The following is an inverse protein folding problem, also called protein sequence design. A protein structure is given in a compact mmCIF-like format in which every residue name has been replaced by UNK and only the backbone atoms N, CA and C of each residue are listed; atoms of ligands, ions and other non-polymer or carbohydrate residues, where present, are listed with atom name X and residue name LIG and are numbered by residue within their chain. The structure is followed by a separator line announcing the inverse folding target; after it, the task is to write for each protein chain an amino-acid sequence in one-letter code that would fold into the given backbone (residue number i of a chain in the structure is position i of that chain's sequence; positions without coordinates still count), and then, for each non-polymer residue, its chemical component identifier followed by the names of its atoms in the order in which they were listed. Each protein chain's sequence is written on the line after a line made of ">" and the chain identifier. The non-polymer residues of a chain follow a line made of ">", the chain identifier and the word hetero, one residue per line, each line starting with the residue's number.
data_IF_790440994396
#
_entry.id   IF_790440994396
#
_cell.length_a   1.000
_cell.length_b   1.000
_cell.length_c   1.000
_cell.angle_alpha   90.00
_cell.angle_beta   90.00
_cell.angle_gamma   90.00
#
_symmetry.space_group_name_H-M   'P 1'
#
loop_
_entity.id
_entity.type
_entity.pdbx_description
1 polymer ?
#
# COMPACT_ATOMS: atom_id res chain seq x y z
N UNK A 1 27.10 19.54 90.01
CA UNK A 1 25.85 18.67 89.56
C UNK A 1 26.01 18.66 87.81
N UNK A 2 25.60 17.17 87.21
CA UNK A 2 25.96 16.98 85.53
C UNK A 2 26.10 17.63 84.92
N UNK A 3 26.95 17.41 84.20
CA UNK A 3 27.54 17.39 82.81
C UNK A 3 26.70 16.50 82.09
N UNK A 4 26.09 16.98 80.70
CA UNK A 4 25.17 16.06 79.68
C UNK A 4 26.27 15.79 78.75
N UNK A 5 26.17 14.74 78.34
CA UNK A 5 27.31 14.62 77.09
C UNK A 5 26.37 15.07 75.40
N UNK A 6 26.94 15.46 74.83
CA UNK A 6 27.09 15.62 73.01
C UNK A 6 27.20 14.19 72.23
N UNK A 7 25.90 14.15 71.91
CA UNK A 7 25.44 12.83 71.18
C UNK A 7 24.82 12.33 70.39
N UNK A 8 24.42 13.78 69.26
CA UNK A 8 23.77 13.78 68.39
C UNK A 8 24.15 14.18 66.63
N UNK A 9 25.43 13.58 66.03
CA UNK A 9 25.62 13.80 64.89
C UNK A 9 25.56 13.05 63.82
N UNK A 10 25.88 11.86 64.30
CA UNK A 10 26.52 10.14 63.19
C UNK A 10 25.00 9.78 62.72
N UNK A 11 23.90 10.59 62.87
CA UNK A 11 22.86 9.32 62.19
C UNK A 11 22.28 10.14 61.18
N UNK A 12 22.53 11.45 60.50
CA UNK A 12 22.35 12.51 59.45
C UNK A 12 23.44 12.08 58.18
N UNK A 13 24.43 11.53 58.07
CA UNK A 13 25.18 11.60 57.17
C UNK A 13 25.09 10.32 56.55
N UNK A 14 24.52 9.39 57.24
CA UNK A 14 23.90 8.42 56.32
C UNK A 14 23.13 8.25 55.31
N UNK A 15 21.97 8.52 55.66
CA UNK A 15 20.90 9.00 54.57
C UNK A 15 21.20 9.68 53.28
N UNK A 16 22.15 11.11 53.62
CA UNK A 16 22.09 11.78 52.68
C UNK A 16 23.14 11.23 51.74
N UNK A 17 24.13 9.54 52.08
CA UNK A 17 24.23 9.09 50.16
C UNK A 17 23.66 7.85 50.27
N UNK A 18 22.65 7.42 51.01
CA UNK A 18 21.79 6.25 50.33
C UNK A 18 20.60 7.31 48.97
N UNK A 19 20.28 8.30 49.35
CA UNK A 19 19.32 9.47 49.29
C UNK A 19 19.93 10.10 47.54
N UNK A 20 21.31 9.75 47.65
CA UNK A 20 22.19 10.35 46.79
C UNK A 20 22.20 9.16 45.08
N UNK A 21 22.68 8.28 46.43
CA UNK A 21 22.38 7.05 45.30
C UNK A 21 21.43 6.71 44.51
N UNK A 22 20.13 6.21 45.06
CA UNK A 22 19.20 6.30 44.61
C UNK A 22 18.87 7.05 43.69
N UNK A 23 18.88 8.31 43.76
CA UNK A 23 18.73 9.51 42.80
C UNK A 23 19.22 9.04 41.73
N UNK A 24 20.37 8.89 41.83
CA UNK A 24 21.54 8.51 40.45
C UNK A 24 20.99 7.57 39.78
N UNK A 25 20.79 6.12 40.22
CA UNK A 25 20.24 5.28 39.59
C UNK A 25 18.57 5.14 39.09
N UNK A 26 17.83 6.33 39.39
CA UNK A 26 16.78 6.22 39.02
C UNK A 26 16.78 7.47 37.60
N UNK A 27 17.65 8.53 37.93
CA UNK A 27 18.24 9.27 36.70
C UNK A 27 18.98 8.58 35.80
N UNK A 28 19.83 7.26 35.96
CA UNK A 28 20.25 6.69 34.57
C UNK A 28 19.29 5.60 34.17
N UNK A 29 17.70 5.17 34.90
CA UNK A 29 16.91 3.90 34.51
C UNK A 29 15.97 4.88 33.37
N UNK A 30 15.69 6.36 34.09
CA UNK A 30 14.77 6.90 33.16
C UNK A 30 16.01 7.73 31.73
N UNK A 31 16.66 8.19 32.18
CA UNK A 31 17.94 8.57 30.65
C UNK A 31 17.53 7.35 29.49
N UNK A 32 18.09 5.99 30.41
CA UNK A 32 17.94 4.71 29.32
C UNK A 32 16.91 4.51 28.21
N UNK A 33 15.24 4.78 29.16
CA UNK A 33 14.05 4.53 29.16
C UNK A 33 13.51 5.72 27.78
N UNK A 34 13.98 7.08 28.06
CA UNK A 34 13.84 7.96 27.00
C UNK A 34 14.81 7.37 25.42
N UNK A 35 15.95 7.13 26.23
CA UNK A 35 16.91 6.87 24.65
C UNK A 35 15.91 5.62 23.81
N UNK A 36 15.76 4.68 24.82
CA UNK A 36 14.89 3.20 24.47
C UNK A 36 13.54 4.00 23.39
N UNK A 37 13.15 5.15 23.88
CA UNK A 37 12.08 5.19 23.66
C UNK A 37 11.94 6.10 22.47
N UNK A 38 12.90 6.80 22.21
CA UNK A 38 13.63 8.12 21.29
C UNK A 38 13.98 7.30 20.25
N UNK A 39 15.12 6.03 20.13
CA UNK A 39 15.27 5.11 19.34
C UNK A 39 14.29 4.21 18.82
N UNK A 40 13.26 4.00 19.49
CA UNK A 40 12.38 3.25 18.92
C UNK A 40 11.19 4.23 17.60
N UNK A 41 10.78 5.10 18.14
CA UNK A 41 10.13 5.98 17.41
C UNK A 41 11.07 6.65 15.82
N UNK A 42 11.86 7.00 16.15
CA UNK A 42 13.15 7.57 15.30
C UNK A 42 13.63 5.97 14.19
N UNK A 43 13.54 5.28 14.78
CA UNK A 43 13.99 3.69 13.74
C UNK A 43 12.67 3.60 12.83
N UNK A 44 11.78 3.96 13.26
CA UNK A 44 10.52 4.06 11.81
C UNK A 44 10.53 5.10 10.89
N UNK A 45 10.55 5.88 11.29
CA UNK A 45 10.37 7.52 10.35
C UNK A 45 12.10 7.75 9.61
N UNK A 46 12.74 7.31 8.78
CA UNK A 46 13.42 7.70 7.89
C UNK A 46 13.63 8.77 6.81
N UNK A 47 13.62 10.19 7.23
CA UNK A 47 13.22 11.37 6.55
C UNK A 47 14.28 11.90 5.76
N UNK A 48 14.17 12.14 4.76
CA UNK A 48 15.27 12.73 3.71
C UNK A 48 14.66 14.36 3.54
N UNK A 49 15.67 15.15 3.15
CA UNK A 49 15.32 16.15 2.88
C UNK A 49 14.69 16.53 1.53
N UNK A 50 14.52 15.82 1.08
CA UNK A 50 13.83 15.44 -0.65
C UNK A 50 12.53 15.21 -0.61
N UNK A 51 11.74 15.29 1.07
CA UNK A 51 10.43 15.71 1.13
C UNK A 51 10.05 13.90 1.26
N UNK A 52 10.82 13.13 1.17
CA UNK A 52 10.68 11.19 1.09
C UNK A 52 10.80 11.16 2.56
N UNK A 53 9.85 10.16 2.88
CA UNK A 53 9.73 9.43 4.29
C UNK A 53 9.59 8.06 3.96
N UNK A 54 11.03 7.00 4.36
CA UNK A 54 10.49 5.68 4.60
C UNK A 54 10.34 5.39 6.14
N UNK A 55 9.21 4.41 6.05
CA UNK A 55 8.76 3.90 6.90
C UNK A 55 8.78 2.51 6.96
N UNK A 56 10.06 1.77 8.68
CA UNK A 56 10.51 0.57 8.76
C UNK A 56 8.84 -0.15 9.18
N UNK A 57 8.51 -0.97 8.45
CA UNK A 57 7.25 -1.54 9.29
C UNK A 57 7.76 -2.98 10.42
N UNK A 58 9.17 -3.15 10.53
CA UNK A 58 9.38 -3.76 11.37
C UNK A 58 9.40 -3.01 13.02
N UNK A 59 8.79 -3.68 13.89
CA UNK A 59 7.93 -3.06 15.33
C UNK A 59 7.08 -2.18 15.02
N UNK A 60 6.40 -1.44 13.79
CA UNK A 60 5.26 -0.87 13.61
C UNK A 60 4.21 -1.42 13.17
N UNK A 61 3.68 -2.18 13.77
CA UNK A 61 2.51 -3.11 13.69
C UNK A 61 1.23 -2.30 14.44
N UNK A 62 0.13 -2.99 13.94
CA UNK A 62 -1.19 -2.75 14.84
C UNK A 62 -1.62 -1.26 14.71
N UNK A 63 -2.61 -0.73 15.19
CA UNK A 63 -3.80 0.27 15.24
C UNK A 63 -4.94 0.13 15.29
N UNK A 64 -5.31 1.22 15.42
CA UNK A 64 -6.98 0.96 15.63
C UNK A 64 -7.31 1.02 13.87
N UNK A 65 -8.52 -0.16 14.16
CA UNK A 65 -8.80 -0.68 12.51
C UNK A 65 -9.83 0.51 11.91
N UNK A 66 -9.43 1.52 11.99
CA UNK A 66 -10.55 2.58 12.06
C UNK A 66 -10.10 3.37 10.63
N UNK A 67 -10.52 4.19 9.76
CA UNK A 67 -9.44 4.60 9.09
C UNK A 67 -9.83 6.25 9.69
N UNK A 68 -10.35 6.98 10.72
CA UNK A 68 -10.15 8.09 11.60
C UNK A 68 -9.15 8.20 12.45
N UNK A 69 -8.33 6.92 12.70
CA UNK A 69 -7.37 7.21 13.70
C UNK A 69 -5.92 6.88 12.89
N UNK A 70 -5.24 7.39 13.52
CA UNK A 70 -3.74 6.71 13.02
C UNK A 70 -3.13 5.59 13.60
N UNK A 71 -2.82 4.90 12.08
CA UNK A 71 -1.90 3.65 12.10
C UNK A 71 -0.51 4.16 12.06
N UNK A 72 -0.11 2.97 12.84
CA UNK A 72 1.91 2.75 13.07
C UNK A 72 2.10 2.75 11.98
N UNK A 73 1.87 2.49 10.49
CA UNK A 73 2.79 2.51 9.41
C UNK A 73 1.39 3.07 8.50
N UNK A 74 1.93 4.75 8.68
CA UNK A 74 1.24 5.20 7.58
C UNK A 74 2.02 6.66 7.52
N UNK A 75 1.20 7.33 6.30
CA UNK A 75 2.42 8.65 5.68
C UNK A 75 1.58 9.97 6.52
N UNK A 76 3.38 10.74 6.82
CA UNK A 76 2.63 11.97 7.02
C UNK A 76 1.69 12.91 6.75
N UNK A 77 1.70 14.31 7.41
CA UNK A 77 0.76 15.02 6.98
C UNK A 77 1.34 16.10 5.80
N UNK A 78 0.69 15.62 4.62
CA UNK A 78 0.70 16.17 3.15
C UNK A 78 1.92 15.27 2.48
N UNK A 79 2.04 13.77 3.26
CA UNK A 79 2.82 12.80 2.66
C UNK A 79 1.71 11.51 1.68
N UNK A 80 1.97 11.12 0.40
CA UNK A 80 1.35 9.77 0.54
C UNK A 80 2.17 8.64 0.12
N UNK A 81 1.97 7.70 0.06
CA UNK A 81 2.56 6.36 -0.67
C UNK A 81 2.84 6.26 -1.68
N UNK A 82 4.36 6.18 -1.90
CA UNK A 82 4.55 6.35 -3.67
C UNK A 82 4.83 4.80 -3.79
N UNK A 83 5.40 4.39 -2.75
CA UNK A 83 6.25 2.76 -3.02
C UNK A 83 6.18 2.00 -1.59
N UNK A 84 6.45 0.77 -1.71
CA UNK A 84 6.55 -0.51 -1.42
C UNK A 84 8.30 -1.10 -1.47
N UNK A 85 8.41 -1.36 -0.43
CA UNK A 85 9.99 -2.47 -0.19
C UNK A 85 9.64 -3.61 0.58
N UNK A 86 10.72 -4.93 0.34
CA UNK A 86 11.42 -5.76 0.51
C UNK A 86 12.92 -5.88 0.62
N UNK A 87 12.97 -6.67 1.60
CA UNK A 87 14.58 -7.42 1.22
C UNK A 87 14.91 -8.34 0.52
N UNK A 88 14.87 -9.43 1.59
CA UNK A 88 14.81 -10.72 0.85
C UNK A 88 14.07 -11.69 0.73
N UNK A 89 13.03 -11.18 0.65
CA UNK A 89 11.50 -12.21 1.13
C UNK A 89 10.81 -12.41 -0.28
N UNK A 90 10.58 -12.13 -1.53
CA UNK A 90 9.89 -11.96 -2.51
C UNK A 90 8.19 -11.22 -2.45
N UNK A 91 8.83 -10.16 -1.20
CA UNK A 91 7.61 -9.63 -1.28
C UNK A 91 6.19 -10.36 -0.49
N UNK A 92 6.66 -11.34 0.17
CA UNK A 92 6.17 -12.11 1.33
C UNK A 92 5.85 -11.41 2.48
N UNK A 93 6.83 -10.69 2.85
CA UNK A 93 6.73 -8.86 3.74
C UNK A 93 6.77 -7.90 3.31
N UNK A 94 6.19 -6.97 3.92
CA UNK A 94 6.57 -5.73 3.33
C UNK A 94 7.38 -4.87 4.64
N UNK A 95 8.81 -4.79 4.22
CA UNK A 95 9.84 -4.22 5.20
C UNK A 95 9.84 -2.86 5.36
N UNK A 96 9.36 -2.13 4.32
CA UNK A 96 9.05 -0.71 4.04
C UNK A 96 8.28 0.23 3.56
N UNK A 97 8.13 0.81 3.77
CA UNK A 97 6.61 2.14 3.31
C UNK A 97 7.37 3.24 2.67
N UNK A 98 7.25 3.43 1.40
CA UNK A 98 7.94 4.75 1.12
C UNK A 98 6.66 6.10 0.89
N UNK A 99 6.92 6.98 1.70
CA UNK A 99 6.10 8.40 1.55
C UNK A 99 6.65 9.25 0.79
N UNK A 100 5.82 10.29 0.50
CA UNK A 100 6.51 11.58 -0.37
C UNK A 100 5.27 12.61 0.07
N UNK A 101 6.11 14.05 -0.06
CA UNK A 101 5.37 15.13 0.36
C UNK A 101 4.60 15.43 -1.60
N UNK A 102 3.22 14.95 -1.50
CA UNK A 102 2.48 15.42 -2.77
C UNK A 102 1.74 16.29 -2.80
N UNK A 103 1.46 17.05 -1.24
CA UNK A 103 0.60 18.12 -1.38
C UNK A 103 0.73 19.41 -0.89
N UNK A 104 1.41 19.94 -1.69
CA UNK A 104 2.22 21.10 -0.69
C UNK A 104 1.39 22.26 -0.86
N UNK A 105 0.69 22.14 -1.05
CA UNK A 105 -0.52 23.40 -1.29
C UNK A 105 -2.40 23.14 -0.03
N UNK A 106 -1.11 21.67 0.86
CA UNK A 106 -2.23 21.29 1.41
C UNK A 106 -2.01 22.30 2.51
N UNK A 107 -3.33 22.58 3.64
CA UNK A 107 -3.03 23.53 5.16
C UNK A 107 -2.86 22.21 6.24
N UNK A 108 -2.11 23.13 7.02
CA UNK A 108 -0.67 21.98 7.97
C UNK A 108 -2.03 22.01 8.96
N UNK A 109 -2.56 20.44 9.25
CA UNK A 109 -2.91 20.00 10.17
C UNK A 109 -2.56 20.59 11.59
N UNK A 110 -1.20 21.05 11.86
CA UNK A 110 -0.24 20.97 12.74
C UNK A 110 -0.64 19.75 14.47
N UNK A 111 -0.65 18.60 13.48
CA UNK A 111 0.06 17.15 14.09
C UNK A 111 -1.62 16.74 14.31
N UNK A 112 -2.83 17.24 14.20
CA UNK A 112 -4.03 17.03 14.80
C UNK A 112 -4.45 16.07 13.41
N UNK A 113 -5.02 14.78 13.64
CA UNK A 113 -5.85 13.74 12.92
C UNK A 113 -6.94 13.63 13.19
N UNK A 114 -7.44 13.42 11.91
CA UNK A 114 -6.94 12.71 10.38
C UNK A 114 -6.57 13.68 9.89
N UNK A 115 -5.27 13.15 9.12
CA UNK A 115 -4.08 14.38 8.19
C UNK A 115 -5.10 14.25 7.02
N UNK A 116 -5.96 13.44 6.59
CA UNK A 116 -6.71 13.99 5.07
C UNK A 116 -8.30 13.69 5.98
N UNK A 117 -8.81 14.04 4.66
CA UNK A 117 -10.54 13.93 5.12
C UNK A 117 -10.49 12.69 4.37
N UNK A 118 -12.31 12.45 5.16
CA UNK A 118 -12.67 10.82 4.59
C UNK A 118 -12.28 10.20 4.38
N UNK A 119 -11.67 9.30 5.32
CA UNK A 119 -10.47 7.95 5.12
C UNK A 119 -11.43 6.91 5.63
N UNK A 120 -11.25 5.84 4.73
CA UNK A 120 -11.60 4.65 5.22
C UNK A 120 -10.71 3.27 4.66
N UNK A 121 -11.22 2.41 5.04
CA UNK A 121 -10.44 1.01 5.26
C UNK A 121 -11.08 -0.20 4.35
N UNK A 122 -10.05 -0.27 3.47
CA UNK A 122 -10.16 -1.65 2.68
C UNK A 122 -9.10 -2.74 2.72
N UNK A 123 -8.89 -3.75 1.98
CA UNK A 123 -8.47 -5.11 2.14
C UNK A 123 -7.91 -5.48 0.93
N UNK A 124 -6.49 -5.27 0.89
CA UNK A 124 -6.14 -5.45 -0.44
C UNK A 124 -6.11 -7.34 -0.91
N UNK A 125 -6.24 -7.64 -0.03
CA UNK A 125 -7.04 -9.61 -0.56
C UNK A 125 -7.89 -9.50 -1.43
N UNK A 126 -9.10 -8.67 -1.17
CA UNK A 126 -10.02 -9.19 -1.94
C UNK A 126 -10.58 -7.65 -2.43
N UNK A 127 -9.84 -6.52 -2.59
CA UNK A 127 -10.51 -5.12 -2.62
C UNK A 127 -9.33 -4.45 -3.23
N UNK A 128 -8.46 -4.35 -4.46
CA UNK A 128 -7.23 -4.24 -4.45
C UNK A 128 -7.13 -2.47 -5.25
N UNK A 129 -7.84 -1.76 -4.96
CA UNK A 129 -7.79 -0.11 -5.32
C UNK A 129 -8.75 0.75 -4.15
N UNK A 130 -8.23 1.79 -4.27
CA UNK A 130 -9.11 2.98 -3.05
C UNK A 130 -10.14 2.91 -3.71
N UNK A 131 -10.44 3.11 -5.43
CA UNK A 131 -11.43 3.69 -5.79
C UNK A 131 -12.56 2.60 -5.84
N UNK A 132 -13.59 3.02 -5.80
CA UNK A 132 -14.60 1.60 -6.05
C UNK A 132 -16.03 2.52 -7.05
N UNK A 133 -16.32 1.54 -8.18
CA UNK A 133 -17.11 2.23 -8.84
C UNK A 133 -18.70 2.41 -8.50
N UNK A 134 -19.04 1.67 -7.34
CA UNK A 134 -20.39 1.40 -6.27
C UNK A 134 -20.40 3.02 -5.79
N UNK A 135 -19.67 3.29 -5.15
CA UNK A 135 -19.39 4.28 -4.17
C UNK A 135 -18.48 5.71 -4.98
N UNK A 136 -18.69 5.83 -6.10
CA UNK A 136 -17.28 6.66 -6.63
C UNK A 136 -17.73 8.12 -5.20
N UNK A 137 -18.36 8.97 -5.24
CA UNK A 137 -18.60 9.58 -4.53
C UNK A 137 -17.80 9.78 -3.11
N UNK A 138 -17.52 8.72 -2.54
CA UNK A 138 -16.72 8.67 -1.51
C UNK A 138 -15.73 7.97 -2.03
N UNK A 139 -15.43 7.41 -3.00
CA UNK A 139 -14.16 6.45 -3.16
C UNK A 139 -12.97 7.60 -3.82
N UNK A 140 -13.42 8.43 -4.92
CA UNK A 140 -13.11 9.20 -6.14
C UNK A 140 -11.90 10.42 -5.58
N UNK A 141 -10.65 9.96 -5.67
CA UNK A 141 -9.58 11.14 -5.52
C UNK A 141 -9.01 10.52 -4.15
N UNK A 142 -9.01 9.37 -4.04
CA UNK A 142 -8.84 8.45 -2.84
C UNK A 142 -7.54 8.33 -3.46
N UNK A 143 -6.41 8.01 -2.63
CA UNK A 143 -4.92 7.48 -2.22
C UNK A 143 -4.78 6.43 -1.10
N UNK A 144 -3.86 5.63 -0.97
CA UNK A 144 -3.52 4.82 0.15
C UNK A 144 -2.55 6.03 1.17
N UNK A 145 -2.72 6.12 2.13
CA UNK A 145 -1.68 6.58 3.05
C UNK A 145 -1.22 5.41 4.38
N UNK A 146 -2.20 4.78 4.53
CA UNK A 146 -1.99 3.35 5.73
C UNK A 146 -2.03 2.44 5.29
N UNK A 147 -1.00 1.65 6.31
CA UNK A 147 -1.27 0.02 5.90
C UNK A 147 -0.64 -0.73 7.23
N UNK A 148 -2.00 -1.66 7.02
CA UNK A 148 -1.96 -2.36 8.48
C UNK A 148 -1.45 -4.08 8.71
N UNK A 149 -1.16 -4.14 9.26
CA UNK A 149 -0.80 -5.50 10.15
C UNK A 149 -0.84 -5.77 11.21
N UNK A 150 -1.25 -7.30 12.05
CA UNK A 150 -1.39 -7.51 13.35
C UNK A 150 0.28 -8.25 13.74
N UNK A 151 0.79 -8.68 12.74
CA UNK A 151 2.10 -9.22 12.61
C UNK A 151 3.47 -8.01 13.19
N UNK A 152 4.31 -8.61 13.96
CA UNK A 152 5.84 -8.03 13.79
C UNK A 152 6.52 -7.51 12.67
N UNK A 153 6.48 -8.70 11.87
CA UNK A 153 7.31 -8.49 10.38
C UNK A 153 6.63 -7.79 9.32
N UNK A 154 5.44 -7.79 9.47
CA UNK A 154 4.58 -7.46 8.54
C UNK A 154 4.19 -8.60 7.36
N UNK A 155 3.94 -9.76 7.62
CA UNK A 155 3.71 -10.75 6.59
C UNK A 155 2.46 -10.55 5.97
N UNK A 156 2.80 -10.39 4.65
CA UNK A 156 2.08 -10.11 3.72
C UNK A 156 1.22 -11.94 3.16
N UNK A 157 1.69 -13.10 3.68
CA UNK A 157 1.30 -14.09 3.91
C UNK A 157 0.92 -14.70 5.17
N UNK A 158 -0.05 -15.28 5.28
CA UNK A 158 -0.70 -16.43 6.48
C UNK A 158 -0.80 -17.62 6.52
N UNK A 159 -0.34 -18.55 7.16
CA UNK A 159 -0.61 -20.15 6.96
C UNK A 159 -2.42 -19.96 7.16
N UNK A 160 -3.24 -19.80 6.42
CA UNK A 160 -4.74 -20.29 6.70
C UNK A 160 -5.44 -19.00 5.85
N UNK A 161 -6.80 -19.19 5.69
CA UNK A 161 -7.18 -17.94 5.08
C UNK A 161 -6.60 -16.86 5.59
N UNK A 162 -5.96 -16.04 4.36
CA UNK A 162 -5.31 -15.28 5.00
C UNK A 162 -6.70 -13.89 4.01
N UNK A 163 -7.74 -13.61 4.83
CA UNK A 163 -8.65 -13.05 4.27
C UNK A 163 -8.36 -11.27 4.39
N UNK A 164 -7.59 -10.93 5.48
CA UNK A 164 -7.38 -9.92 5.97
C UNK A 164 -6.34 -9.21 5.79
N UNK A 165 -5.91 -8.45 4.95
CA UNK A 165 -4.76 -7.53 5.09
C UNK A 165 -5.64 -5.63 4.76
N UNK A 166 -5.48 -4.96 5.70
CA UNK A 166 -6.09 -3.62 5.72
C UNK A 166 -5.48 -2.95 5.04
N UNK A 167 -5.67 -1.83 4.13
CA UNK A 167 -4.66 -0.34 4.13
C UNK A 167 -6.10 0.64 3.98
N UNK A 168 -5.14 1.89 4.03
CA UNK A 168 -6.44 2.97 4.28
C UNK A 168 -6.03 3.57 3.41
N UNK A 169 -7.08 3.76 3.03
CA UNK A 169 -7.37 5.39 1.63
C UNK A 169 -8.12 6.07 2.04
N UNK A 170 -7.55 7.48 1.97
CA UNK A 170 -7.88 8.51 2.11
C UNK A 170 -7.92 9.50 0.84
N UNK A 171 -8.81 10.56 0.70
CA UNK A 171 -9.22 11.83 -0.04
C UNK A 171 -8.03 12.36 0.09
N UNK A 172 -8.04 13.28 -1.52
CA UNK A 172 -7.21 14.09 -1.28
C UNK A 172 -7.74 15.19 -0.98
N UNK A 173 -6.65 16.18 -0.69
CA UNK A 173 -6.68 17.88 -0.31
C UNK A 173 -7.39 18.41 -1.26
N UNK A 174 -8.49 19.19 -0.75
CA UNK A 174 -9.10 20.33 -1.43
C UNK A 174 -8.00 21.10 -2.59
N UNK A 175 -8.61 21.03 -4.12
CA UNK A 175 -7.73 21.35 -4.79
C UNK A 175 -6.93 20.67 -5.80
N UNK A 176 -6.62 19.19 -5.37
CA UNK A 176 -6.03 18.28 -6.30
C UNK A 176 -7.23 17.32 -6.34
N UNK A 177 -6.47 16.14 -7.43
CA UNK A 177 -6.99 15.47 -7.58
C UNK A 177 -6.47 13.68 -8.79
N UNK A 178 -6.98 12.72 -8.47
CA UNK A 178 -6.31 11.99 -8.88
C UNK A 178 -6.42 11.65 -10.49
N UNK A 179 -5.17 11.94 -11.20
CA UNK A 179 -5.62 11.32 -12.90
C UNK A 179 -6.00 9.61 -13.20
N UNK A 180 -6.92 9.20 -13.08
CA UNK A 180 -7.25 7.76 -13.35
C UNK A 180 -6.92 7.44 -14.94
N UNK A 181 -6.29 8.27 -15.76
CA UNK A 181 -5.88 8.40 -17.03
C UNK A 181 -4.75 7.64 -17.14
N UNK A 182 -3.73 8.35 -16.35
CA UNK A 182 -2.46 8.42 -15.98
C UNK A 182 -1.65 7.15 -14.99
N UNK A 183 -2.91 6.31 -15.25
CA UNK A 183 -2.26 5.08 -14.10
C UNK A 183 -1.93 4.16 -14.68
N UNK A 184 -0.49 3.46 -13.95
CA UNK A 184 0.03 2.43 -14.35
C UNK A 184 0.24 1.13 -12.56
N UNK A 185 0.33 0.41 -13.39
CA UNK A 185 0.63 -1.06 -12.45
C UNK A 185 2.44 -1.30 -12.37
N UNK A 186 2.83 -0.71 -11.35
CA UNK A 186 4.14 -1.70 -11.17
C UNK A 186 4.16 -2.75 -10.52
N UNK A 187 4.79 -3.60 -11.03
CA UNK A 187 4.49 -5.34 -10.99
C UNK A 187 5.87 -5.48 -9.66
N UNK A 188 5.76 -6.28 -8.93
CA UNK A 188 6.63 -6.69 -7.94
C UNK A 188 7.91 -7.47 -8.48
N UNK A 189 7.34 -8.42 -9.26
CA UNK A 189 8.24 -8.82 -9.89
C UNK A 189 8.98 -8.53 -11.63
N UNK A 190 9.62 -9.35 -12.16
CA UNK A 190 9.87 -8.99 -13.15
C UNK A 190 9.24 -9.54 -14.52
N UNK A 191 10.07 -9.86 -16.36
CA UNK A 191 9.15 -10.42 -17.28
C UNK A 191 9.02 -11.78 -16.79
N UNK A 192 10.17 -12.51 -16.57
CA UNK A 192 10.08 -14.21 -16.20
C UNK A 192 9.39 -14.32 -14.76
N UNK A 193 8.46 -13.50 -14.33
CA UNK A 193 7.55 -14.09 -13.63
C UNK A 193 8.54 -14.24 -11.69
N UNK A 194 9.80 -14.14 -11.81
CA UNK A 194 10.67 -13.93 -10.52
C UNK A 194 10.42 -12.77 -10.09
N UNK A 195 9.74 -13.13 -8.74
CA UNK A 195 10.08 -11.45 -7.71
C UNK A 195 11.45 -10.81 -7.59
N UNK A 196 11.47 -9.76 -7.59
CA UNK A 196 13.08 -8.85 -7.11
C UNK A 196 13.00 -9.45 -5.86
N UNK A 197 14.50 -10.48 -6.12
CA UNK A 197 14.85 -10.59 -4.68
C UNK A 197 16.47 -10.45 -4.83
N UNK A 198 16.86 -9.56 -4.25
CA UNK A 198 17.91 -9.22 -4.32
C UNK A 198 18.20 -8.68 -2.83
N UNK A 199 19.23 -9.02 -2.43
CA UNK A 199 20.11 -9.25 -1.38
C UNK A 199 20.58 -7.18 -0.42
N UNK A 200 19.69 -6.80 -1.45
CA UNK A 200 21.16 -5.46 -1.35
C UNK A 200 19.43 -4.50 -1.39
N UNK A 201 18.66 -4.73 -1.31
CA UNK A 201 16.66 -3.92 -1.51
C UNK A 201 16.19 -3.75 -2.81
N UNK A 202 14.99 -4.09 -2.94
CA UNK A 202 14.22 -3.77 -3.69
C UNK A 202 12.96 -2.94 -3.37
N UNK A 203 12.96 -1.70 -4.14
CA UNK A 203 11.94 -0.46 -4.24
C UNK A 203 11.27 -0.93 -5.15
N UNK A 204 9.75 -0.85 -5.12
CA UNK A 204 8.53 -0.84 -6.43
C UNK A 204 7.78 0.24 -5.70
N UNK A 205 8.24 1.48 -6.65
CA UNK A 205 8.07 2.66 -6.29
C UNK A 205 7.12 3.28 -7.54
N UNK A 206 6.46 4.02 -7.50
CA UNK A 206 5.57 4.88 -8.34
C UNK A 206 6.51 6.53 -8.95
N UNK A 207 6.78 6.23 -10.03
CA UNK A 207 7.34 7.46 -10.62
C UNK A 207 6.90 9.08 -9.80
N UNK A 208 7.36 10.22 -10.56
CA UNK A 208 7.25 11.48 -10.12
C UNK A 208 6.15 12.01 -10.00
N UNK A 209 5.37 12.35 -9.35
CA UNK A 209 4.06 12.99 -9.24
C UNK A 209 2.87 11.71 -9.49
N UNK A 210 3.57 10.70 -9.15
CA UNK A 210 2.21 9.45 -8.54
C UNK A 210 2.23 9.32 -7.32
N UNK A 211 0.85 8.49 -7.05
CA UNK A 211 0.83 8.33 -5.67
C UNK A 211 0.17 6.77 -6.05
N UNK A 212 0.24 5.92 -4.48
CA UNK A 212 -0.02 4.28 -4.59
C UNK A 212 -1.76 4.97 -4.54
N UNK A 213 -2.83 4.33 -5.67
CA UNK A 213 -3.94 4.16 -5.17
C UNK A 213 -4.72 3.08 -5.40
N UNK A 214 -4.02 1.93 -5.23
CA UNK A 214 -4.21 0.01 -5.07
C UNK A 214 -2.85 -0.30 -5.12
N UNK A 215 -3.15 -1.72 -4.20
CA UNK A 215 -2.72 -2.74 -3.88
C UNK A 215 -2.83 -4.27 -4.47
N UNK A 216 -2.14 -5.14 -4.93
CA UNK A 216 -3.06 -6.65 -5.06
C UNK A 216 -1.74 -7.47 -4.35
N UNK A 217 -1.78 -8.87 -3.94
CA UNK A 217 -1.11 -9.60 -3.88
C UNK A 217 -1.83 -10.71 -4.39
N UNK A 218 -1.37 -11.87 -4.29
CA UNK A 218 -1.85 -12.85 -5.35
C UNK A 218 -1.14 -14.09 -4.78
N UNK A 219 -1.70 -15.25 -4.95
CA UNK A 219 -0.93 -16.93 -4.73
C UNK A 219 0.38 -16.76 -5.90
N UNK A 220 2.03 -17.39 -5.32
CA UNK A 220 2.57 -17.48 -5.81
C UNK A 220 2.66 -18.99 -6.56
N UNK A 221 2.83 -19.00 -7.78
CA UNK A 221 2.62 -20.36 -8.46
C UNK A 221 3.36 -21.73 -7.92
N UNK A 222 4.27 -20.83 -7.39
CA UNK A 222 5.76 -21.84 -7.10
C UNK A 222 5.34 -22.88 -5.30
N UNK A 223 5.15 -21.52 -4.41
CA UNK A 223 5.08 -21.43 -3.13
C UNK A 223 3.97 -21.80 -2.46
N UNK A 224 3.00 -21.46 -3.53
CA UNK A 224 1.46 -20.89 -3.44
C UNK A 224 1.28 -20.49 -2.05
N UNK A 225 2.34 -19.36 -1.49
CA UNK A 225 2.21 -18.31 -0.90
C UNK A 225 1.52 -17.03 -1.28
N UNK A 226 1.10 -16.14 -0.26
CA UNK A 226 0.53 -14.65 -0.95
C UNK A 226 1.37 -14.00 -1.07
N UNK A 227 1.51 -13.24 -2.08
CA UNK A 227 3.19 -11.94 -2.24
C UNK A 227 2.53 -11.25 -2.74
N UNK A 228 2.76 -9.77 -2.80
CA UNK A 228 2.40 -8.52 -3.08
C UNK A 228 2.65 -8.53 -4.71
N UNK A 229 1.85 -8.80 -5.60
CA UNK A 229 2.46 -8.77 -6.77
C UNK A 229 2.28 -7.50 -7.66
N UNK A 230 1.65 -6.46 -6.94
CA UNK A 230 1.73 -5.39 -8.01
C UNK A 230 0.96 -4.12 -6.65
N UNK A 231 1.84 -2.65 -7.28
CA UNK A 231 1.27 -1.46 -7.35
C UNK A 231 0.79 -0.67 -7.84
N UNK A 232 -0.82 -0.61 -7.61
CA UNK A 232 -1.21 1.00 -8.84
C UNK A 232 -0.84 2.32 -8.57
N UNK A 233 -0.46 2.55 -9.50
CA UNK A 233 0.28 4.48 -9.39
C UNK A 233 -0.34 5.18 -10.19
N UNK A 234 -0.86 6.42 -9.63
CA UNK A 234 -1.60 7.37 -10.23
C UNK A 234 -1.05 8.69 -10.41
N UNK A 235 -1.24 9.18 -11.00
CA UNK A 235 -0.81 10.91 -11.29
C UNK A 235 -1.54 11.55 -10.82
N UNK A 236 -1.37 12.74 -9.62
CA UNK A 236 -1.89 13.57 -9.15
C UNK A 236 -1.58 15.06 -9.51
N UNK A 237 -3.21 14.92 -9.83
CA UNK A 237 -3.60 16.55 -10.84
C UNK A 237 -3.67 18.00 -9.84
N UNK A 238 -3.48 19.12 -10.18
CA UNK A 238 -3.90 20.34 -8.98
C UNK A 238 -4.98 21.00 -10.27
N UNK A 239 -5.66 21.40 -9.28
CA UNK A 239 -7.11 22.17 -9.98
C UNK A 239 -8.04 21.29 -10.01
N UNK A 240 -9.10 21.76 -11.47
CA UNK A 240 -10.07 21.02 -11.29
C UNK A 240 -10.14 19.81 -11.96
N UNK A 241 -10.56 18.68 -11.93
CA UNK A 241 -10.33 17.93 -12.56
C UNK A 241 -10.92 18.00 -14.11
N UNK A 242 -10.13 16.77 -14.85
CA UNK A 242 -10.58 16.98 -16.62
C UNK A 242 -12.11 16.26 -16.14
N UNK A 243 -13.18 16.80 -16.46
CA UNK A 243 -14.46 16.82 -16.70
C UNK A 243 -15.09 15.08 -16.95
N UNK A 244 -14.13 14.20 -17.47
CA UNK A 244 -14.23 13.23 -18.26
C UNK A 244 -13.24 12.47 -16.75
N UNK A 245 -14.49 11.31 -16.04
CA UNK A 245 -13.94 10.03 -15.18
C UNK A 245 -14.59 8.98 -16.13
N UNK A 246 -12.85 8.75 -17.09
CA UNK A 246 -13.03 7.43 -17.09
C UNK A 246 -11.76 6.66 -16.13
N UNK A 247 -12.38 5.24 -15.83
CA UNK A 247 -11.32 4.85 -14.91
C UNK A 247 -10.10 4.43 -16.02
N UNK A 248 -9.24 4.24 -15.36
CA UNK A 248 -7.77 3.67 -16.51
C UNK A 248 -8.48 2.02 -16.96
N UNK A 249 -8.26 2.48 -18.54
CA UNK A 249 -8.63 1.09 -19.73
C UNK A 249 -7.24 0.70 -19.15
N UNK A 250 -7.38 -0.36 -19.46
CA UNK A 250 -6.59 -1.97 -19.04
C UNK A 250 -5.87 -1.57 -20.69
N UNK A 251 -4.46 -0.88 -20.92
CA UNK A 251 -3.90 -1.01 -21.79
C UNK A 251 -2.78 -2.03 -21.38
N UNK A 252 -3.02 -2.77 -20.97
CA UNK A 252 -1.96 -4.36 -21.33
C UNK A 252 -2.62 -5.34 -22.02
N UNK A 253 -1.96 -6.10 -22.89
CA UNK A 253 -2.58 -7.24 -23.84
C UNK A 253 -2.35 -8.44 -22.33
N UNK A 254 -3.56 -8.48 -21.63
CA UNK A 254 -3.22 -9.25 -20.54
C UNK A 254 -3.74 -10.84 -21.33
N UNK A 255 -4.17 -10.81 -22.20
CA UNK A 255 -4.20 -12.09 -22.85
C UNK A 255 -3.76 -13.47 -22.33
N UNK A 256 -2.80 -13.45 -21.92
CA UNK A 256 -1.59 -14.41 -21.29
C UNK A 256 -1.38 -14.88 -19.89
N UNK A 257 -2.40 -13.42 -18.92
CA UNK A 257 -2.52 -13.66 -17.41
C UNK A 257 -3.79 -13.68 -17.16
N UNK A 258 -5.03 -13.48 -17.38
CA UNK A 258 -5.84 -12.63 -17.11
C UNK A 258 -7.42 -13.89 -17.03
N UNK A 259 -6.58 -15.29 -17.02
CA UNK A 259 -8.12 -16.22 -17.22
C UNK A 259 -8.87 -16.24 -15.93
N UNK A 260 -8.55 -16.05 -14.59
CA UNK A 260 -9.29 -16.07 -13.69
C UNK A 260 -9.65 -15.07 -12.80
N UNK A 261 -10.46 -14.65 -12.13
CA UNK A 261 -11.02 -13.89 -11.35
C UNK A 261 -11.27 -11.95 -11.71
N UNK A 262 -11.88 -12.08 -13.17
CA UNK A 262 -12.61 -10.64 -12.65
C UNK A 262 -14.49 -10.67 -12.31
N UNK A 263 -14.75 -10.08 -11.36
CA UNK A 263 -16.16 -9.81 -11.22
C UNK A 263 -16.83 -8.24 -11.47
N UNK A 264 -17.64 -8.38 -12.24
CA UNK A 264 -19.09 -7.80 -12.36
C UNK A 264 -19.09 -6.40 -13.29
N UNK A 265 -19.84 -6.23 -14.20
CA UNK A 265 -19.78 -5.31 -15.28
C UNK A 265 -20.95 -4.22 -14.23
N UNK A 266 -20.23 -2.53 -14.77
CA UNK A 266 -20.46 -1.47 -14.26
C UNK A 266 -22.12 -1.55 -14.22
N UNK A 267 -22.73 -0.21 -13.36
CA UNK A 267 -24.24 -0.15 -13.70
C UNK A 267 -24.35 1.06 -14.91
N UNK A 268 -25.51 0.73 -15.35
CA UNK A 268 -25.96 1.79 -16.76
C UNK A 268 -25.48 2.88 -17.06
N UNK A 269 -25.87 3.42 -16.13
CA UNK A 269 -24.82 5.39 -16.30
C UNK A 269 -23.62 4.80 -16.69
N UNK A 270 -23.00 4.65 -15.63
CA UNK A 270 -21.39 4.63 -16.03
C UNK A 270 -20.79 4.15 -16.78
N UNK A 271 -21.74 2.60 -18.04
CA UNK A 271 -20.86 1.73 -19.10
C UNK A 271 -20.25 2.76 -19.94
N UNK A 272 -20.64 3.87 -20.71
CA UNK A 272 -19.94 4.98 -21.22
C UNK A 272 -18.51 5.22 -21.06
N UNK A 273 -18.39 5.31 -19.88
CA UNK A 273 -17.05 5.50 -19.05
C UNK A 273 -16.07 4.46 -19.45
N UNK A 274 -16.62 3.28 -19.97
CA UNK A 274 -15.64 2.12 -19.74
C UNK A 274 -15.74 1.27 -20.92
N UNK A 275 -16.86 1.88 -21.74
CA UNK A 275 -16.50 1.89 -23.10
C UNK A 275 -15.02 1.95 -23.81
N UNK A 276 -14.12 1.47 -23.42
CA UNK A 276 -12.90 1.69 -24.36
C UNK A 276 -13.29 0.24 -25.46
N UNK A 277 -13.20 0.93 -27.20
CA UNK A 277 -13.10 0.13 -27.69
C UNK A 277 -11.91 -0.77 -27.41
N UNK A 278 -12.10 -2.20 -26.94
CA UNK A 278 -10.85 -3.38 -27.18
C UNK A 278 -11.66 -4.22 -26.16
N UNK A 279 -12.93 -4.75 -26.38
CA UNK A 279 -14.07 -5.74 -26.43
C UNK A 279 -14.00 -6.47 -27.22
N UNK A 280 -13.49 -7.29 -27.60
CA UNK A 280 -13.52 -8.20 -28.49
C UNK A 280 -14.98 -8.79 -29.25
N UNK A 281 -15.59 -7.98 -29.92
CA UNK A 281 -16.74 -7.80 -30.44
C UNK A 281 -17.37 -6.95 -31.55
N UNK A 282 -16.52 -6.61 -32.81
CA UNK A 282 -16.62 -6.59 -33.83
C UNK A 282 -15.60 -6.14 -34.82
N UNK A 283 -15.24 -6.96 -35.51
CA UNK A 283 -15.03 -7.22 -37.15
C UNK A 283 -14.07 -8.36 -37.59
N UNK A 284 -14.38 -9.45 -37.68
CA UNK A 284 -14.81 -10.27 -38.76
C UNK A 284 -14.96 -9.65 -40.40
N UNK A 285 -14.08 -8.97 -41.29
CA UNK A 285 -15.37 -8.78 -42.95
C UNK A 285 -15.51 -9.95 -42.70
N UNK A 286 -16.79 -9.69 -43.33
CA UNK A 286 -17.71 -10.37 -43.88
C UNK A 286 -17.32 -10.22 -45.63
N UNK A 287 -16.64 -10.93 -45.65
CA UNK A 287 -16.05 -10.38 -47.40
C UNK A 287 -15.09 -11.08 -47.63
N UNK A 288 -14.88 -12.89 -47.39
CA UNK A 288 -14.57 -13.81 -48.33
C UNK A 288 -15.42 -15.07 -48.55
N UNK A 289 -16.66 -14.41 -49.26
CA UNK A 289 -17.52 -15.68 -50.26
C UNK A 289 -16.39 -15.93 -51.50
N UNK A 290 -15.33 -17.06 -51.41
CA UNK A 290 -14.88 -18.11 -52.40
C UNK A 290 -15.95 -18.58 -52.80
N UNK A 291 -16.75 -18.43 -54.03
CA UNK A 291 -17.79 -18.80 -54.85
C UNK A 291 -17.36 -20.56 -54.47
N UNK A 292 -18.55 -21.19 -54.06
CA UNK A 292 -19.33 -22.29 -54.79
C UNK A 292 -18.88 -22.52 -56.16
N UNK A 293 -18.26 -23.45 -56.41
CA UNK A 293 -18.29 -24.43 -58.26
C UNK A 293 -18.24 -25.78 -58.13
N UNK A 294 -19.77 -26.00 -58.20
CA UNK A 294 -20.38 -27.33 -58.29
C UNK A 294 -19.32 -27.70 -59.51
N UNK A 295 -18.76 -29.25 -59.15
CA UNK A 295 -18.82 -29.96 -60.37
C UNK A 295 -19.05 -31.67 -60.06
N UNK A 296 -19.59 -31.69 -60.39
CA UNK A 296 -20.19 -33.58 -60.47
C UNK A 296 -19.21 -34.45 -60.99
N UNK A 297 -18.73 -35.67 -60.19
CA UNK A 297 -18.64 -36.89 -60.83
C UNK A 297 -18.58 -38.01 -60.04
N UNK A 298 -18.81 -39.03 -59.95
CA UNK A 298 -18.58 -40.56 -59.46
C UNK A 298 -17.28 -40.67 -59.74
N UNK A 299 -17.18 -41.58 -58.25
CA UNK A 299 -16.74 -43.08 -58.84
C UNK A 299 -16.55 -43.61 -57.41
N UNK A 300 -16.69 -45.12 -57.45
CA UNK A 300 -16.66 -46.46 -56.64
C UNK A 300 -15.80 -47.12 -55.97
N UNK A 301 -15.67 -47.71 -55.34
CA UNK A 301 -14.91 -48.86 -54.81
C UNK A 301 -13.79 -48.79 -53.64
N UNK A 302 -13.69 -49.97 -52.81
CA UNK A 302 -14.04 -51.03 -52.65
C UNK A 302 -13.31 -51.47 -51.12
N UNK A 303 -14.31 -52.08 -50.52
CA UNK A 303 -13.49 -52.80 -49.29
C UNK A 303 -12.43 -54.15 -49.78
N UNK A 304 -11.12 -54.33 -49.45
CA UNK A 304 -10.42 -55.13 -49.37
C UNK A 304 -9.17 -55.22 -48.57
N UNK A 305 -8.86 -55.43 -47.53
CA UNK A 305 -8.62 -56.58 -47.02
C UNK A 305 -8.63 -56.58 -45.37
#
# INVERSE_FOLDING_TARGET
>A
MAHQPSGFSRLRWKRSHLDCFLSSVLFLLLADYVDNAANRYYGVFTVYGTGDTILQTFHAHLGPLDGNRRWHVECLDGEAMVGIGDLVDDFQKMAQVWCKFMFPNKPPTNGLYPYYPNCFVRNYTTQYHCYMAKDHDVSINTFITGIYDDDFQFWTFRLGQDNSQPYKCCKTPLGYYIDYFSCYYMPTKDIYGEYYDHTSMFLVFCATDHVMTGLGKKINAWGRDYHVDWIQCCRVGVGIPPRIYRPPQHTYTYDSYANHSYPNKPSGQYAAQYQGRNLGAQMMPRGFLGSERKDHHHNQLSAVS
#
